data_IF_819720787756
#
_entry.id   IF_819720787756
#
_cell.length_a   1.000
_cell.length_b   1.000
_cell.length_c   1.000
_cell.angle_alpha   90.00
_cell.angle_beta   90.00
_cell.angle_gamma   90.00
#
_symmetry.space_group_name_H-M   'P 1'
#
loop_
_entity.id
_entity.type
_entity.pdbx_description
1 polymer ?
#
# COMPACT_ATOMS: atom_id res chain seq x y z
N UNK A 1 48.86 10.15 14.66
CA UNK A 1 47.82 9.98 15.21
C UNK A 1 46.46 10.62 14.84
N UNK A 2 46.06 9.85 13.56
CA UNK A 2 44.93 10.05 12.87
C UNK A 2 43.66 9.31 13.84
N UNK A 3 42.80 10.62 14.34
CA UNK A 3 41.57 10.01 14.94
C UNK A 3 40.26 9.43 14.04
N UNK A 4 40.30 7.77 14.51
CA UNK A 4 39.50 7.38 13.88
C UNK A 4 37.83 8.08 14.53
N UNK A 5 37.36 8.48 13.40
CA UNK A 5 35.37 8.84 14.17
C UNK A 5 34.62 7.51 13.85
N UNK A 6 35.04 7.72 15.24
CA UNK A 6 33.71 6.20 15.42
C UNK A 6 32.38 6.28 15.37
N UNK A 7 32.56 5.76 13.79
CA UNK A 7 30.84 6.22 13.10
C UNK A 7 29.75 5.18 13.08
N UNK A 8 30.40 4.29 14.65
CA UNK A 8 28.87 4.01 14.89
C UNK A 8 27.48 4.45 15.67
N UNK A 9 27.80 5.84 15.78
CA UNK A 9 26.53 6.78 16.50
C UNK A 9 25.92 7.05 14.96
N UNK A 10 26.04 7.48 13.90
CA UNK A 10 25.17 7.92 12.28
C UNK A 10 24.43 7.08 11.84
N UNK A 11 24.31 5.45 12.24
CA UNK A 11 23.60 4.58 11.36
C UNK A 11 22.42 3.81 12.12
N UNK A 12 22.52 4.49 13.60
CA UNK A 12 21.03 4.10 14.28
C UNK A 12 19.85 4.40 14.15
N UNK A 13 19.66 5.13 13.48
CA UNK A 13 18.10 5.96 13.17
C UNK A 13 17.84 5.21 11.47
N UNK A 14 19.46 5.14 10.59
CA UNK A 14 19.30 4.68 9.22
C UNK A 14 18.60 3.12 9.24
N UNK A 15 17.13 2.70 8.05
CA UNK A 15 16.97 1.35 8.03
C UNK A 15 17.93 0.93 6.93
N UNK A 16 19.05 1.51 6.53
CA UNK A 16 20.05 0.52 5.84
C UNK A 16 21.01 0.66 7.17
N UNK A 17 21.16 -0.48 7.74
CA UNK A 17 22.44 -0.64 9.09
C UNK A 17 23.51 -1.27 8.25
N UNK A 18 24.78 -0.60 8.10
CA UNK A 18 25.90 -1.73 7.43
C UNK A 18 26.21 -3.01 7.78
N UNK A 19 25.29 -3.33 9.15
CA UNK A 19 25.60 -4.90 9.83
C UNK A 19 24.25 -5.74 9.40
N UNK A 20 23.87 -5.76 8.69
CA UNK A 20 22.45 -6.07 7.98
C UNK A 20 23.06 -7.36 7.28
N UNK A 21 22.92 -8.45 7.60
CA UNK A 21 23.49 -9.80 7.00
C UNK A 21 22.93 -10.33 6.08
N UNK A 22 23.73 -9.75 4.70
CA UNK A 22 23.28 -9.97 3.18
C UNK A 22 22.46 -11.49 3.31
N UNK A 23 20.54 -11.53 3.34
CA UNK A 23 19.72 -12.16 2.93
C UNK A 23 19.73 -12.15 1.87
N UNK A 24 20.27 -13.93 1.07
CA UNK A 24 19.92 -14.44 0.09
C UNK A 24 18.20 -14.10 -0.50
N UNK A 25 18.15 -13.11 -1.26
CA UNK A 25 16.51 -13.01 -1.87
C UNK A 25 16.25 -14.21 -1.97
N UNK A 26 14.82 -14.02 -1.88
CA UNK A 26 14.15 -15.74 -1.76
C UNK A 26 13.92 -15.96 -3.28
N UNK A 27 13.26 -16.49 -3.75
CA UNK A 27 13.02 -17.14 -5.14
C UNK A 27 11.59 -17.60 -4.85
N UNK A 28 10.52 -15.85 -5.01
CA UNK A 28 9.04 -15.44 -4.57
C UNK A 28 8.84 -14.44 -5.07
N UNK A 29 7.54 -14.48 -5.56
CA UNK A 29 6.93 -13.02 -6.02
C UNK A 29 6.49 -12.22 -4.83
N UNK A 30 6.39 -10.70 -4.82
CA UNK A 30 5.47 -9.81 -4.15
C UNK A 30 4.87 -9.16 -4.94
N UNK A 31 3.48 -8.51 -4.22
CA UNK A 31 3.07 -7.66 -4.53
C UNK A 31 2.89 -6.45 -3.44
N UNK A 32 3.22 -5.42 -4.17
CA UNK A 32 2.90 -4.17 -3.84
C UNK A 32 1.91 -3.20 -4.41
N UNK A 33 1.09 -2.40 -2.86
CA UNK A 33 0.04 -1.83 -3.38
C UNK A 33 0.15 -0.66 -2.70
N UNK A 34 0.13 0.81 -3.63
CA UNK A 34 0.74 1.85 -3.39
C UNK A 34 -0.62 2.91 -2.48
N UNK A 35 -0.61 3.59 -1.61
CA UNK A 35 -1.22 4.86 -1.67
C UNK A 35 -1.88 5.68 -2.36
N UNK A 36 -3.28 5.78 -2.18
CA UNK A 36 -4.10 7.03 -2.84
C UNK A 36 -5.30 7.18 -2.86
N UNK A 37 -5.80 6.98 -1.34
CA UNK A 37 -7.22 6.72 -0.98
C UNK A 37 -8.40 5.89 -1.71
N UNK A 38 -9.68 6.44 -2.64
CA UNK A 38 -10.69 5.22 -2.82
C UNK A 38 -9.72 5.12 -4.11
N UNK A 39 -9.48 6.54 -5.28
CA UNK A 39 -8.73 6.38 -6.36
C UNK A 39 -7.85 5.47 -6.32
N UNK A 40 -7.16 4.87 -5.10
CA UNK A 40 -5.81 3.91 -5.17
C UNK A 40 -6.75 2.61 -5.44
N UNK A 41 -7.40 2.25 -3.79
CA UNK A 41 -8.30 1.03 -3.65
C UNK A 41 -8.44 1.11 -5.46
N UNK A 42 -9.92 1.78 -5.33
CA UNK A 42 -10.46 1.13 -7.14
C UNK A 42 -9.23 0.89 -8.15
N UNK A 43 -8.59 1.42 -8.34
CA UNK A 43 -6.94 0.77 -9.27
C UNK A 43 -6.72 -0.10 -9.12
N UNK A 44 -6.15 -0.25 -7.50
CA UNK A 44 -5.58 -1.93 -7.38
C UNK A 44 -6.80 -2.81 -7.27
N UNK A 45 -7.80 -2.90 -7.34
CA UNK A 45 -9.14 -3.88 -7.54
C UNK A 45 -9.09 -4.47 -8.75
N UNK A 46 -8.86 -3.84 -10.01
CA UNK A 46 -8.25 -3.75 -11.32
C UNK A 46 -7.52 -5.18 -11.69
N UNK A 47 -5.99 -4.42 -10.68
CA UNK A 47 -4.92 -4.80 -11.12
C UNK A 47 -5.11 -6.16 -10.82
N UNK A 48 -5.58 -6.49 -9.26
CA UNK A 48 -5.72 -7.73 -8.30
C UNK A 48 -6.53 -8.61 -9.17
N UNK A 49 -7.98 -7.91 -9.81
CA UNK A 49 -8.56 -8.54 -10.89
C UNK A 49 -7.66 -9.40 -12.08
N UNK A 50 -7.02 -8.85 -12.56
CA UNK A 50 -6.30 -9.13 -13.82
C UNK A 50 -5.33 -10.43 -13.43
N UNK A 51 -4.63 -9.66 -12.02
CA UNK A 51 -3.58 -11.07 -11.43
C UNK A 51 -4.19 -12.08 -11.13
N UNK A 52 -5.32 -12.32 -10.70
CA UNK A 52 -6.33 -13.61 -10.35
C UNK A 52 -6.80 -14.52 -12.11
N UNK A 53 -6.88 -13.39 -12.46
CA UNK A 53 -7.40 -14.19 -14.20
C UNK A 53 -6.20 -15.01 -14.96
N UNK A 54 -5.20 -14.25 -14.31
CA UNK A 54 -3.78 -14.81 -15.44
C UNK A 54 -2.80 -15.65 -14.47
N UNK A 55 -3.55 -16.28 -13.09
CA UNK A 55 -3.24 -17.18 -12.75
C UNK A 55 -1.85 -16.69 -11.73
N UNK A 56 -1.49 -15.19 -11.42
CA UNK A 56 -0.15 -14.59 -11.51
C UNK A 56 -0.45 -14.79 -9.42
N UNK A 57 -1.92 -14.24 -9.07
CA UNK A 57 -2.06 -13.59 -7.91
C UNK A 57 -1.70 -14.94 -6.80
N UNK A 58 -2.08 -16.70 -7.47
CA UNK A 58 -2.07 -17.27 -5.79
C UNK A 58 -0.55 -17.98 -5.84
N UNK A 59 0.40 -17.40 -7.06
CA UNK A 59 2.13 -17.42 -6.72
C UNK A 59 2.81 -16.52 -5.60
N UNK A 60 1.67 -15.45 -4.92
CA UNK A 60 2.38 -14.66 -4.42
C UNK A 60 2.60 -15.06 -2.86
N UNK A 61 3.81 -14.57 -2.60
CA UNK A 61 4.40 -15.44 -1.22
C UNK A 61 4.35 -13.57 -0.12
N UNK A 62 4.11 -12.51 -0.56
CA UNK A 62 3.65 -11.54 -0.08
C UNK A 62 3.26 -10.47 -0.65
N UNK A 63 2.22 -9.72 0.34
CA UNK A 63 1.63 -8.73 -0.36
C UNK A 63 1.81 -7.47 0.72
N UNK A 64 2.29 -6.64 0.37
CA UNK A 64 2.66 -5.25 0.99
C UNK A 64 1.76 -3.91 1.07
N UNK A 65 1.68 -3.49 1.32
CA UNK A 65 0.51 -2.08 1.19
C UNK A 65 0.15 -0.90 2.28
N UNK A 66 0.28 0.19 1.78
CA UNK A 66 -0.20 1.10 2.18
C UNK A 66 -0.66 2.19 1.93
N UNK A 67 -1.40 2.82 2.87
CA UNK A 67 -2.78 4.11 2.99
C UNK A 67 -4.16 2.95 2.04
N UNK A 68 -4.65 4.09 1.00
CA UNK A 68 -5.43 3.56 0.41
C UNK A 68 -5.44 1.84 -0.28
N UNK A 69 -4.07 1.66 -0.62
CA UNK A 69 -4.10 0.17 -0.87
C UNK A 69 -4.08 -0.58 0.20
N UNK A 70 -3.61 -0.61 1.71
CA UNK A 70 -4.12 -1.22 3.04
C UNK A 70 -5.70 -1.64 2.73
N UNK A 71 -6.48 -0.48 2.28
CA UNK A 71 -8.06 -0.97 2.54
C UNK A 71 -7.98 -2.33 1.65
N UNK A 72 -7.78 -2.46 0.32
CA UNK A 72 -7.68 -3.53 -0.64
C UNK A 72 -7.27 -4.48 -0.29
N UNK A 73 -5.77 -4.64 0.07
CA UNK A 73 -5.28 -5.75 0.59
C UNK A 73 -5.85 -6.28 1.69
N UNK A 74 -6.42 -5.54 2.59
CA UNK A 74 -7.12 -6.14 3.75
C UNK A 74 -8.20 -6.81 3.53
N UNK A 75 -8.85 -6.14 2.62
CA UNK A 75 -10.28 -7.32 2.20
C UNK A 75 -9.84 -8.33 1.60
N UNK A 76 -8.48 -8.25 0.31
CA UNK A 76 -8.05 -9.87 -0.29
C UNK A 76 -7.31 -10.09 0.74
N UNK A 77 -6.80 -10.30 1.91
CA UNK A 77 -6.47 -10.70 2.89
C UNK A 77 -7.59 -11.82 3.53
N UNK A 78 -8.73 -11.18 3.79
CA UNK A 78 -9.58 -12.25 4.38
C UNK A 78 -10.32 -13.14 3.48
N UNK A 79 -10.93 -12.76 2.13
CA UNK A 79 -11.17 -13.73 1.18
C UNK A 79 -10.01 -14.53 0.57
N UNK A 80 -8.72 -14.54 0.90
CA UNK A 80 -7.40 -14.98 0.14
C UNK A 80 -8.00 -17.19 0.07
N UNK A 81 -8.28 -17.69 1.35
CA UNK A 81 -8.27 -18.93 0.77
C UNK A 81 -10.16 -18.75 0.56
N UNK A 82 -10.80 -18.64 -0.12
CA UNK A 82 -12.25 -18.68 -1.32
C UNK A 82 -11.53 -17.92 -3.06
N UNK A 83 -10.51 -17.49 -2.76
CA UNK A 83 -9.97 -16.72 -4.44
C UNK A 83 -8.36 -17.43 -4.87
N UNK A 84 -7.92 -18.22 -3.68
CA UNK A 84 -6.82 -19.22 -4.35
C UNK A 84 -6.56 -20.03 -5.66
N UNK A 85 -8.17 -19.96 -6.03
CA UNK A 85 -8.77 -20.80 -7.36
C UNK A 85 -9.31 -19.88 -8.00
N UNK A 86 -9.28 -20.07 -9.73
CA UNK A 86 -9.42 -19.20 -10.30
C UNK A 86 -11.05 -18.91 -10.68
N UNK A 87 -11.70 -19.00 -10.32
CA UNK A 87 -13.75 -18.59 -9.67
C UNK A 87 -13.41 -17.30 -10.12
N UNK A 88 -13.66 -16.56 -10.99
CA UNK A 88 -14.30 -15.13 -11.72
C UNK A 88 -15.00 -14.72 -10.68
N UNK A 89 -16.25 -15.09 -10.33
CA UNK A 89 -17.38 -15.07 -9.31
C UNK A 89 -17.85 -14.91 -8.31
N UNK A 90 -16.50 -15.51 -7.60
CA UNK A 90 -15.99 -15.62 -5.95
C UNK A 90 -15.60 -14.03 -6.01
N UNK A 91 -14.54 -13.91 -6.81
CA UNK A 91 -13.67 -12.68 -6.83
C UNK A 91 -14.98 -11.44 -6.54
N UNK A 92 -15.71 -10.84 -7.75
CA UNK A 92 -16.59 -10.18 -8.01
C UNK A 92 -17.56 -9.91 -7.04
N UNK A 93 -17.96 -11.13 -6.10
CA UNK A 93 -18.67 -11.04 -4.98
C UNK A 93 -17.95 -10.44 -3.36
N UNK A 94 -17.23 -11.59 -3.88
CA UNK A 94 -16.66 -11.03 -2.06
C UNK A 94 -15.04 -9.83 -2.14
N UNK A 95 -14.89 -9.37 -3.08
CA UNK A 95 -13.65 -8.48 -3.55
C UNK A 95 -14.09 -7.21 -4.06
N UNK A 96 -14.64 -7.15 -5.06
CA UNK A 96 -15.10 -6.10 -6.11
C UNK A 96 -16.19 -5.54 -5.44
N UNK A 97 -17.19 -5.95 -5.37
CA UNK A 97 -18.72 -5.63 -4.34
C UNK A 97 -18.67 -4.94 -3.40
N UNK A 98 -18.03 -5.32 -2.45
CA UNK A 98 -17.50 -4.98 -0.99
C UNK A 98 -16.72 -3.56 -1.16
N UNK A 99 -15.61 -3.35 -1.93
CA UNK A 99 -15.17 -2.19 -2.24
C UNK A 99 -15.75 -0.92 -3.10
N UNK A 100 -16.56 -1.90 -3.80
CA UNK A 100 -17.55 -0.68 -4.15
C UNK A 100 -18.67 0.01 -3.41
N UNK A 101 -19.40 -0.88 -2.94
CA UNK A 101 -20.39 -0.49 -1.45
C UNK A 101 -19.60 0.37 -0.57
N UNK A 102 -18.03 0.63 -0.21
CA UNK A 102 -17.11 1.39 0.65
C UNK A 102 -16.84 2.63 -0.01
N UNK A 103 -16.58 2.94 -1.15
CA UNK A 103 -16.69 4.10 -2.55
C UNK A 103 -17.56 4.81 -2.21
N UNK A 104 -18.75 3.99 -2.06
CA UNK A 104 -20.25 4.52 -2.31
C UNK A 104 -20.19 5.70 -0.79
N UNK A 105 -19.72 5.30 0.21
CA UNK A 105 -19.73 5.71 1.62
C UNK A 105 -18.83 6.60 1.75
N UNK A 106 -18.92 8.00 2.30
CA UNK A 106 -17.97 8.59 2.74
C UNK A 106 -17.24 8.83 3.94
N UNK A 107 -16.27 8.78 4.02
CA UNK A 107 -15.38 8.44 5.32
C UNK A 107 -14.58 9.58 5.06
N UNK A 108 -15.09 10.72 5.32
CA UNK A 108 -14.49 12.26 5.33
C UNK A 108 -14.13 12.89 6.29
N UNK A 109 -12.99 13.70 6.47
CA UNK A 109 -12.92 14.83 7.29
C UNK A 109 -13.74 15.45 7.70
N UNK A 110 -14.32 16.27 6.62
CA UNK A 110 -15.78 17.12 6.82
C UNK A 110 -16.98 16.37 6.97
N UNK A 111 -17.21 15.45 6.77
CA UNK A 111 -18.00 14.34 7.64
C UNK A 111 -18.22 14.08 8.70
N UNK A 112 -16.76 13.77 8.92
CA UNK A 112 -16.37 13.26 10.34
C UNK A 112 -16.21 14.53 11.24
N UNK A 113 -15.66 15.46 10.96
CA UNK A 113 -15.89 17.15 11.82
C UNK A 113 -17.35 17.41 11.82
N UNK A 114 -18.18 17.43 10.82
CA UNK A 114 -19.63 17.36 11.79
C UNK A 114 -20.53 16.54 12.62
N UNK A 115 -19.26 15.61 12.83
CA UNK A 115 -19.07 14.25 13.87
C UNK A 115 -18.69 14.66 15.38
N UNK A 116 -17.63 16.17 14.77
CA UNK A 116 -17.16 16.68 15.93
C UNK A 116 -17.85 16.92 17.59
N UNK A 117 -18.92 16.78 17.46
CA UNK A 117 -19.56 17.10 18.52
C UNK A 117 -19.93 15.75 19.17
N UNK A 118 -19.56 14.66 18.63
CA UNK A 118 -19.43 13.60 19.13
C UNK A 118 -18.39 13.02 19.69
N UNK A 119 -18.31 12.41 21.07
CA UNK A 119 -16.78 11.72 21.63
C UNK A 119 -15.92 11.02 21.07
N UNK A 120 -14.86 10.99 20.83
CA UNK A 120 -13.70 10.04 20.54
C UNK A 120 -13.01 10.57 19.42
N UNK A 121 -12.05 10.12 18.96
CA UNK A 121 -11.19 10.45 17.97
C UNK A 121 -11.66 10.33 16.71
N UNK A 122 -11.14 11.61 15.50
CA UNK A 122 -11.50 10.91 14.46
C UNK A 122 -10.60 9.16 14.15
N UNK A 123 -9.50 8.75 14.05
CA UNK A 123 -9.09 7.49 13.76
C UNK A 123 -9.67 6.35 14.32
N UNK A 124 -10.79 7.32 15.84
CA UNK A 124 -11.98 5.60 15.78
C UNK A 124 -13.00 5.66 15.26
N UNK A 125 -13.85 6.58 14.72
CA UNK A 125 -14.33 6.53 13.77
C UNK A 125 -14.27 6.21 12.05
N UNK A 126 -12.87 6.64 12.23
CA UNK A 126 -12.65 5.73 10.64
C UNK A 126 -12.29 4.16 10.84
N UNK A 127 -11.92 3.57 12.25
CA UNK A 127 -11.72 2.08 12.49
C UNK A 127 -13.31 1.63 12.37
N UNK A 128 -14.33 2.27 13.19
CA UNK A 128 -15.59 2.02 13.01
C UNK A 128 -16.24 1.81 11.78
N UNK A 129 -16.08 2.73 10.60
CA UNK A 129 -16.26 2.79 9.78
C UNK A 129 -15.64 1.36 8.83
N UNK A 130 -14.62 1.08 9.01
CA UNK A 130 -13.89 0.19 8.41
C UNK A 130 -14.00 -1.49 8.73
N UNK A 131 -14.52 -1.46 10.48
CA UNK A 131 -15.21 -2.25 11.15
C UNK A 131 -16.25 -2.80 10.59
N UNK A 132 -17.49 -1.65 10.18
CA UNK A 132 -19.00 -2.22 9.83
C UNK A 132 -18.81 -2.54 8.49
N UNK A 133 -17.99 -2.17 7.48
CA UNK A 133 -18.23 -1.94 6.11
C UNK A 133 -17.40 -2.82 5.72
N UNK A 134 -16.14 -3.47 5.81
CA UNK A 134 -15.51 -3.89 5.28
C UNK A 134 -14.87 -5.65 6.13
N UNK A 135 -13.95 -5.18 7.44
CA UNK A 135 -13.75 -6.07 8.26
C UNK A 135 -14.17 -6.49 9.47
N UNK A 136 -15.67 -6.53 9.61
CA UNK A 136 -16.23 -7.20 10.81
C UNK A 136 -15.79 -6.90 12.03
N UNK A 137 -14.96 -8.27 12.94
CA UNK A 137 -14.39 -7.89 14.31
C UNK A 137 -12.80 -8.64 13.56
N UNK A 138 -12.74 -9.16 12.51
CA UNK A 138 -11.55 -9.33 12.16
C UNK A 138 -10.07 -8.70 12.53
N UNK A 139 -9.31 -9.96 13.12
CA UNK A 139 -8.15 -9.47 13.70
C UNK A 139 -6.79 -9.41 13.15
N UNK A 140 -5.45 -9.35 13.43
CA UNK A 140 -4.55 -9.71 12.35
C UNK A 140 -4.17 -11.37 12.24
N UNK A 141 -5.12 -11.79 13.53
CA UNK A 141 -4.68 -13.32 13.32
C UNK A 141 -5.59 -14.24 12.34
N UNK A 142 -6.67 -13.03 11.65
CA UNK A 142 -7.70 -13.91 10.64
C UNK A 142 -6.68 -13.86 9.49
N UNK A 143 -5.54 -13.08 9.30
CA UNK A 143 -4.61 -12.85 7.65
C UNK A 143 -4.46 -14.36 7.38
N UNK A 144 -4.25 -14.88 6.31
CA UNK A 144 -4.08 -16.10 5.69
C UNK A 144 -2.14 -16.15 6.43
N UNK A 145 -1.66 -17.54 6.27
CA UNK A 145 -0.28 -17.47 6.79
C UNK A 145 0.59 -17.68 5.50
N UNK A 146 0.12 -17.72 4.10
CA UNK A 146 0.63 -17.73 2.96
C UNK A 146 0.10 -17.13 1.75
N UNK A 147 0.00 -16.09 1.19
CA UNK A 147 1.24 -15.65 1.45
C UNK A 147 1.00 -14.54 2.76
N UNK A 148 2.29 -13.98 3.07
CA UNK A 148 2.93 -12.63 4.24
C UNK A 148 1.60 -11.85 3.80
N UNK A 149 0.81 -11.15 4.11
CA UNK A 149 -0.13 -9.80 4.40
C UNK A 149 0.99 -8.52 5.52
N UNK A 150 1.33 -7.74 4.87
CA UNK A 150 2.01 -6.70 5.36
C UNK A 150 1.38 -5.24 5.32
N UNK A 151 0.90 -4.69 6.50
CA UNK A 151 0.06 -3.65 6.28
C UNK A 151 1.16 -2.65 7.43
N UNK A 152 1.97 -1.58 6.53
CA UNK A 152 2.71 -0.80 6.63
C UNK A 152 2.42 0.68 7.13
N UNK A 153 2.91 1.16 8.49
CA UNK A 153 2.51 2.53 9.09
C UNK A 153 4.02 3.01 9.65
N UNK A 154 4.25 4.47 10.09
CA UNK A 154 5.59 4.51 10.22
C UNK A 154 4.42 4.67 12.08
N UNK A 155 5.51 4.30 12.83
CA UNK A 155 6.06 4.94 14.24
C UNK A 155 6.30 6.57 14.19
N UNK A 156 5.79 7.75 14.88
CA UNK A 156 5.94 9.14 14.94
C UNK A 156 6.96 9.10 15.79
N UNK A 157 7.07 8.28 16.79
CA UNK A 157 7.59 8.47 18.28
C UNK A 157 9.10 7.79 17.85
N UNK A 158 9.61 6.90 16.67
CA UNK A 158 10.74 6.35 16.49
C UNK A 158 11.54 7.02 14.98
N UNK A 159 10.44 7.34 14.15
CA UNK A 159 10.54 7.59 12.98
C UNK A 159 11.22 6.14 11.89
N UNK A 160 11.07 5.05 12.67
CA UNK A 160 10.75 3.93 12.18
C UNK A 160 9.65 3.22 11.60
N UNK A 161 9.71 2.43 10.57
CA UNK A 161 8.43 1.42 10.00
C UNK A 161 7.88 0.59 11.23
N UNK A 162 6.62 0.83 10.66
CA UNK A 162 5.57 -0.23 11.72
C UNK A 162 4.99 -1.21 11.29
N UNK A 163 4.93 -2.56 11.01
CA UNK A 163 4.59 -3.50 10.15
C UNK A 163 3.47 -4.24 11.44
N UNK A 164 2.11 -4.19 10.59
CA UNK A 164 1.00 -5.04 11.07
C UNK A 164 1.63 -6.48 10.30
N UNK A 165 1.48 -7.61 10.58
CA UNK A 165 1.34 -8.91 10.32
C UNK A 165 0.57 -9.78 11.09
N UNK A 166 0.21 -10.94 10.43
CA UNK A 166 -0.04 -12.41 11.27
C UNK A 166 0.86 -12.58 12.82
N UNK A 167 1.79 -12.47 12.28
CA UNK A 167 2.92 -13.75 12.84
C UNK A 167 3.07 -12.17 14.21
N UNK A 168 3.69 -11.07 13.91
CA UNK A 168 3.84 -9.61 14.45
C UNK A 168 3.39 -8.55 14.20
N UNK A 169 3.58 -7.96 15.09
CA UNK A 169 3.63 -6.64 14.66
C UNK A 169 5.09 -5.64 15.53
N UNK A 170 5.71 -5.09 14.69
CA UNK A 170 7.27 -4.45 14.67
C UNK A 170 7.31 -3.43 14.11
N UNK A 171 8.35 -2.77 15.33
CA UNK A 171 9.28 -1.51 15.09
C UNK A 171 10.57 -1.90 15.09
N UNK A 172 11.71 -1.58 14.70
CA UNK A 172 12.37 -2.33 14.81
C UNK A 172 13.50 -1.99 15.33
N UNK A 173 13.44 -0.65 16.15
CA UNK A 173 13.72 0.19 17.28
C UNK A 173 13.76 -0.31 18.52
N UNK A 174 12.26 -0.38 18.38
CA UNK A 174 11.28 -0.71 19.54
C UNK A 174 11.04 -2.19 20.14
N UNK A 175 10.92 -2.81 19.29
CA UNK A 175 10.85 -4.12 19.18
C UNK A 175 9.49 -5.04 18.66
N UNK A 176 8.83 -5.84 18.88
CA UNK A 176 7.79 -6.88 18.40
C UNK A 176 6.71 -7.94 19.04
N UNK A 177 5.82 -7.54 18.92
CA UNK A 177 4.69 -8.23 19.80
C UNK A 177 4.34 -9.24 18.71
N UNK A 178 4.74 -10.73 19.43
CA UNK A 178 3.74 -12.03 18.68
C UNK A 178 2.44 -11.70 18.75
N UNK A 179 2.30 -12.84 17.35
CA UNK A 179 0.61 -12.97 17.40
C UNK A 179 -0.47 -12.16 17.56
N UNK A 180 -0.10 -10.78 17.34
CA UNK A 180 -1.10 -9.57 17.77
C UNK A 180 -2.05 -9.79 17.56
N UNK A 181 -3.16 -9.19 17.92
CA UNK A 181 -4.53 -9.74 17.99
C UNK A 181 -5.72 -8.11 17.56
N UNK A 182 -4.85 -7.10 17.21
CA UNK A 182 -5.41 -6.07 16.87
C UNK A 182 -6.06 -6.04 15.62
N UNK A 183 -7.22 -5.23 15.36
CA UNK A 183 -8.03 -5.53 14.48
C UNK A 183 -7.42 -5.10 12.96
N UNK A 184 -7.74 -5.47 12.06
CA UNK A 184 -7.29 -5.83 10.62
C UNK A 184 -8.33 -4.12 10.60
N UNK A 185 -9.22 -3.58 10.42
CA UNK A 185 -9.88 -2.45 10.95
C UNK A 185 -8.79 -1.18 11.06
N UNK A 186 -8.17 -1.47 12.89
CA UNK A 186 -7.47 -0.72 13.36
C UNK A 186 -6.35 -0.23 12.48
N UNK A 187 -5.52 -1.65 12.32
CA UNK A 187 -4.15 -1.29 11.17
C UNK A 187 -4.39 -0.91 10.01
N UNK A 188 -5.65 -0.64 9.25
CA UNK A 188 -5.53 -0.27 7.63
C UNK A 188 -6.16 1.31 8.20
N UNK A 189 -6.83 1.72 9.33
CA UNK A 189 -7.24 3.03 9.80
C UNK A 189 -5.90 3.65 9.82
N UNK A 190 -4.75 3.28 10.59
CA UNK A 190 -3.68 3.59 10.91
C UNK A 190 -2.83 3.95 9.47
N UNK A 191 -2.58 3.11 8.36
CA UNK A 191 -2.09 2.76 7.46
C UNK A 191 -2.36 4.13 6.37
N UNK A 192 -3.95 4.25 6.59
CA UNK A 192 -4.44 5.36 6.03
C UNK A 192 -4.26 6.94 6.44
N UNK A 193 -4.15 6.69 7.97
CA UNK A 193 -3.66 8.14 8.14
C UNK A 193 -3.41 9.02 8.44
N UNK A 194 -3.43 9.46 7.23
CA UNK A 194 -2.67 10.71 6.30
C UNK A 194 -3.20 12.59 7.39
N UNK A 195 -2.27 12.49 7.31
CA UNK A 195 -1.86 14.18 8.02
C UNK A 195 -2.77 15.07 7.29
N UNK A 196 -3.55 16.20 7.89
CA UNK A 196 -3.48 16.64 9.46
C UNK A 196 -4.35 15.86 10.23
N UNK A 197 -5.45 15.02 9.78
CA UNK A 197 -7.14 15.06 9.81
C UNK A 197 -7.00 13.43 10.54
N UNK A 198 -6.68 12.69 9.85
CA UNK A 198 -6.66 10.71 10.02
C UNK A 198 -5.49 10.45 10.77
N UNK A 199 -5.11 11.55 11.33
CA UNK A 199 -2.93 11.57 11.87
C UNK A 199 -3.59 12.00 13.14
N UNK A 200 -2.70 11.48 14.49
CA UNK A 200 -2.18 10.32 14.68
C UNK A 200 -3.18 9.28 15.10
N UNK A 201 -2.87 8.13 14.74
CA UNK A 201 -3.71 6.73 15.27
C UNK A 201 -2.73 5.92 16.24
N UNK A 202 -3.56 6.48 17.29
CA UNK A 202 -2.79 6.00 18.57
C UNK A 202 -3.40 4.16 18.66
N UNK A 203 -2.41 3.62 19.04
CA UNK A 203 -2.54 1.81 19.65
C UNK A 203 -2.01 2.03 21.19
N UNK A 204 -2.91 1.30 22.33
CA UNK A 204 -2.30 0.98 23.61
C UNK A 204 -1.71 -0.24 23.57
N UNK A 205 -0.67 0.04 24.41
CA UNK A 205 0.43 -1.23 24.07
C UNK A 205 0.89 -2.10 25.12
N UNK A 206 0.94 -3.52 25.45
CA UNK A 206 1.67 -3.77 26.83
C UNK A 206 2.99 -3.99 26.80
N UNK A 207 3.90 -3.70 27.64
CA UNK A 207 5.00 -3.66 27.52
C UNK A 207 5.46 -5.31 27.63
N UNK A 208 4.65 -5.78 28.64
CA UNK A 208 5.53 -6.95 28.72
C UNK A 208 4.53 -8.02 27.59
N UNK A 209 4.11 -7.50 26.56
CA UNK A 209 3.46 -8.16 25.43
C UNK A 209 4.84 -8.49 24.00
N UNK A 210 6.10 -7.32 24.48
CA UNK A 210 7.17 -7.37 23.52
C UNK A 210 8.10 -8.55 23.94
N UNK A 211 8.38 -9.01 22.81
CA UNK A 211 9.71 -10.27 23.16
C UNK A 211 10.71 -9.44 23.53
N UNK A 212 11.89 -9.97 24.50
CA UNK A 212 12.68 -8.96 25.35
C UNK A 212 13.74 -9.03 24.71
N UNK A 213 14.56 -8.25 24.06
CA UNK A 213 15.56 -7.65 23.66
C UNK A 213 15.28 -7.94 21.81
N UNK A 214 13.84 -7.85 21.36
CA UNK A 214 13.44 -7.43 19.76
C UNK A 214 13.16 -6.35 19.25
N UNK A 215 13.99 -5.15 20.07
CA UNK A 215 14.08 -4.04 19.50
C UNK A 215 15.27 -3.62 20.03
N UNK A 216 15.39 -2.38 19.06
CA UNK A 216 17.20 -1.98 19.12
C UNK A 216 17.48 -0.93 20.78
N UNK A 217 18.13 0.02 20.85
CA UNK A 217 17.82 1.35 21.95
C UNK A 217 16.71 2.09 22.07
N UNK A 218 15.50 1.61 21.55
CA UNK A 218 14.31 2.16 22.13
C UNK A 218 12.96 1.32 22.89
N UNK A 219 13.56 -0.34 23.15
CA UNK A 219 12.88 -0.60 23.89
C UNK A 219 12.47 -0.63 24.98
N UNK A 220 11.86 0.21 25.67
CA UNK A 220 11.59 0.63 26.91
C UNK A 220 9.70 1.56 27.26
N UNK A 221 9.39 1.57 28.65
CA UNK A 221 8.39 2.09 28.59
C UNK A 221 7.94 3.24 27.86
N UNK A 222 8.80 4.28 27.18
CA UNK A 222 8.02 5.54 26.55
C UNK A 222 7.92 5.14 25.14
N UNK A 223 8.21 4.14 24.88
CA UNK A 223 7.77 3.27 23.80
C UNK A 223 7.25 2.30 23.55
N UNK A 224 6.95 1.14 24.43
CA UNK A 224 6.30 0.12 24.70
C UNK A 224 5.01 0.18 25.62
N UNK A 225 4.06 1.34 25.89
CA UNK A 225 3.51 1.00 26.81
C UNK A 225 2.17 1.60 25.41
N UNK A 226 2.62 2.48 24.27
CA UNK A 226 2.04 3.30 22.81
C UNK A 226 2.80 3.23 22.35
N UNK A 227 2.27 3.27 21.13
CA UNK A 227 2.40 3.62 19.48
C UNK A 227 1.88 4.63 18.61
N UNK A 228 2.28 5.70 18.54
CA UNK A 228 1.65 7.22 17.71
C UNK A 228 2.42 6.24 16.70
N UNK A 229 1.01 6.34 15.78
CA UNK A 229 0.88 5.82 14.09
C UNK A 229 0.01 6.99 13.11
N UNK A 230 1.25 6.95 11.80
CA UNK A 230 0.83 7.67 10.61
C UNK A 230 0.66 6.76 9.30
N UNK A 231 0.31 7.01 8.11
CA UNK A 231 0.21 6.78 7.10
C UNK A 231 1.75 6.33 6.90
N UNK A 232 1.91 5.31 6.42
CA UNK A 232 3.12 4.35 6.38
C UNK A 232 3.34 4.62 4.74
N UNK A 233 2.65 5.25 4.09
CA UNK A 233 3.54 6.64 2.89
C UNK A 233 4.66 7.20 3.13
N UNK A 234 4.25 8.01 4.24
CA UNK A 234 5.35 8.98 4.91
C UNK A 234 6.93 8.31 4.62
N UNK A 235 7.07 7.46 5.07
CA UNK A 235 8.58 6.47 4.37
C UNK A 235 8.27 5.76 3.30
N UNK A 236 7.69 5.35 2.94
CA UNK A 236 7.75 4.34 1.44
C UNK A 236 6.15 4.31 1.11
N UNK A 237 6.11 5.06 0.13
CA UNK A 237 4.93 5.06 -0.48
C UNK A 237 4.62 3.95 -1.56
N UNK A 238 5.50 3.15 -2.07
CA UNK A 238 5.28 1.75 -2.91
C UNK A 238 5.25 0.84 -1.94
N UNK A 239 5.49 0.65 -0.98
CA UNK A 239 5.74 -0.97 0.27
C UNK A 239 6.39 -1.69 -0.11
N UNK A 240 7.20 -1.07 -0.86
CA UNK A 240 9.09 -1.66 -1.14
C UNK A 240 9.51 -2.61 0.08
N UNK A 241 10.18 -1.45 0.74
CA UNK A 241 10.96 -1.81 2.14
C UNK A 241 10.92 -3.25 2.69
N UNK A 242 9.62 -3.60 2.70
CA UNK A 242 9.32 -4.96 3.51
C UNK A 242 9.34 -6.34 2.20
N UNK A 243 9.97 -5.43 1.02
CA UNK A 243 9.80 -6.64 -0.03
C UNK A 243 11.05 -6.54 -1.24
N UNK A 244 11.42 -5.74 -1.04
CA UNK A 244 12.75 -5.41 -1.63
C UNK A 244 14.34 -6.63 -1.20
N UNK A 245 13.75 -6.53 0.31
CA UNK A 245 15.14 -7.11 0.86
C UNK A 245 15.30 -8.53 0.59
N UNK A 246 13.92 -9.15 0.21
CA UNK A 246 13.47 -10.61 0.44
C UNK A 246 12.67 -11.42 -0.74
N UNK A 247 12.16 -10.56 -2.04
CA UNK A 247 12.05 -11.50 -3.36
C UNK A 247 12.22 -10.87 -3.85
N UNK A 248 12.45 -11.93 -5.31
CA UNK A 248 13.36 -11.54 -6.85
C UNK A 248 12.26 -11.21 -7.30
N UNK A 249 11.00 -11.35 -7.36
CA UNK A 249 10.20 -10.83 -8.34
C UNK A 249 9.21 -9.80 -7.65
N UNK A 250 8.99 -8.84 -7.96
CA UNK A 250 8.50 -7.53 -7.33
C UNK A 250 7.44 -7.19 -8.09
N UNK A 251 6.04 -6.96 -7.91
CA UNK A 251 4.98 -6.69 -8.68
C UNK A 251 4.30 -5.25 -8.16
N UNK A 252 4.18 -3.97 -8.78
CA UNK A 252 3.93 -2.85 -7.68
C UNK A 252 2.86 -2.53 -8.76
N UNK A 253 1.49 -2.36 -8.10
CA UNK A 253 0.57 -1.32 -8.30
C UNK A 253 0.40 -0.54 -8.06
N UNK A 254 0.61 1.11 -8.61
CA UNK A 254 0.77 2.72 -8.13
C UNK A 254 0.07 3.33 -8.69
N UNK A 255 -1.33 3.47 -7.28
CA UNK A 255 -2.27 4.32 -7.73
C UNK A 255 -2.06 6.10 -7.02
N UNK A 256 -1.30 6.16 -6.97
CA UNK A 256 -0.46 7.45 -6.64
C UNK A 256 -0.64 8.93 -7.30
N UNK A 257 -1.13 9.89 -6.86
CA UNK A 257 -0.99 10.99 -7.21
C UNK A 257 -0.24 12.29 -7.32
N UNK A 258 0.46 12.73 -8.71
CA UNK A 258 1.08 13.92 -8.48
C UNK A 258 0.80 14.78 -9.25
N UNK A 259 -0.19 16.36 -9.23
CA UNK A 259 -0.37 17.19 -9.96
C UNK A 259 0.59 17.95 -9.67
N UNK A 260 0.57 19.12 -10.74
CA UNK A 260 1.05 20.68 -10.73
C UNK A 260 0.40 21.71 -10.41
N UNK A 261 0.05 22.35 -9.30
CA UNK A 261 -0.92 23.81 -9.05
C UNK A 261 -0.27 24.69 -9.60
N UNK A 262 -1.13 25.16 -10.58
CA UNK A 262 -0.94 26.54 -11.14
C UNK A 262 -0.81 27.68 -10.57
N UNK A 263 -1.64 27.64 -9.25
CA UNK A 263 -1.69 28.73 -8.04
C UNK A 263 -1.87 28.71 -6.90
N UNK A 264 -0.65 27.75 -6.30
CA UNK A 264 -0.33 27.07 -4.82
C UNK A 264 -1.35 28.20 -4.02
N UNK A 265 -1.82 27.83 -2.71
CA UNK A 265 -2.19 28.50 -1.15
C UNK A 265 -1.25 29.34 -0.80
N UNK A 266 -1.25 30.49 -0.09
CA UNK A 266 -0.31 31.55 0.29
C UNK A 266 -0.03 31.25 1.96
N UNK A 267 -1.40 30.77 2.01
CA UNK A 267 -1.68 30.87 4.09
C UNK A 267 -0.82 29.74 4.40
N UNK A 268 -0.08 29.95 5.57
CA UNK A 268 0.71 28.57 5.75
C UNK A 268 0.06 27.69 6.21
N UNK A 269 -1.23 27.31 6.61
CA UNK A 269 -1.31 25.91 6.93
C UNK A 269 -1.61 24.70 5.34
N UNK A 270 -2.18 25.54 4.54
CA UNK A 270 -2.69 24.80 3.52
C UNK A 270 -0.91 25.19 2.38
N UNK A 271 -0.50 25.82 2.69
CA UNK A 271 1.07 25.85 1.84
C UNK A 271 1.88 24.89 2.86
N UNK A 272 1.89 24.29 4.04
CA UNK A 272 2.59 23.38 4.64
C UNK A 272 1.78 22.38 3.98
N UNK A 273 0.82 22.23 4.24
CA UNK A 273 0.58 20.73 3.32
C UNK A 273 0.76 20.57 1.96
N UNK A 274 1.24 21.59 1.01
CA UNK A 274 1.77 21.73 -0.28
C UNK A 274 3.35 20.83 0.04
N UNK A 275 4.14 21.56 0.69
CA UNK A 275 5.73 21.31 0.86
C UNK A 275 5.48 19.98 1.35
N UNK A 276 4.44 19.00 1.99
CA UNK A 276 4.46 17.83 2.80
C UNK A 276 4.19 17.09 1.37
N UNK A 277 3.24 17.40 0.64
CA UNK A 277 2.75 16.95 -0.70
C UNK A 277 4.43 16.84 -1.38
N UNK A 278 4.71 17.67 -1.65
CA UNK A 278 6.16 17.99 -2.51
C UNK A 278 7.41 16.90 -2.34
N UNK A 279 7.54 16.82 -1.14
CA UNK A 279 8.57 15.84 0.04
C UNK A 279 8.11 14.43 -0.71
N UNK A 280 7.09 14.03 -0.02
CA UNK A 280 6.08 13.38 0.07
C UNK A 280 6.24 12.46 -1.41
N UNK A 281 6.25 13.14 -2.41
CA UNK A 281 6.57 12.99 -3.94
C UNK A 281 7.73 12.61 -4.29
N UNK A 282 8.91 13.67 -3.78
CA UNK A 282 10.15 13.13 -4.12
C UNK A 282 10.49 11.47 -2.99
N UNK A 283 10.26 11.19 -2.46
CA UNK A 283 10.50 10.39 -2.09
C UNK A 283 9.80 9.08 -2.72
N UNK A 284 8.53 9.11 -3.25
CA UNK A 284 7.66 8.10 -4.33
C UNK A 284 8.58 7.95 -5.72
N UNK A 285 9.20 9.50 -6.02
CA UNK A 285 9.94 9.42 -7.18
C UNK A 285 11.25 8.69 -7.17
N UNK A 286 11.97 8.54 -6.22
CA UNK A 286 13.28 8.46 -5.51
C UNK A 286 12.86 6.19 -5.13
N UNK A 287 11.95 5.90 -4.83
CA UNK A 287 11.63 4.61 -4.60
C UNK A 287 11.37 3.80 -5.92
N UNK A 288 10.76 5.01 -7.10
CA UNK A 288 10.45 4.62 -8.37
C UNK A 288 11.90 4.20 -9.19
N UNK A 289 12.94 5.29 -8.81
CA UNK A 289 13.98 5.36 -9.80
C UNK A 289 14.59 4.15 -9.29
N UNK A 290 14.19 3.79 -8.17
CA UNK A 290 15.57 2.46 -7.65
C UNK A 290 14.98 1.26 -8.21
N UNK A 291 13.19 1.01 -8.20
CA UNK A 291 12.46 0.00 -8.68
C UNK A 291 13.05 -0.06 -9.87
N UNK A 292 12.76 0.89 -10.92
CA UNK A 292 13.43 0.87 -12.53
C UNK A 292 14.49 0.32 -12.71
N UNK A 293 15.57 0.89 -12.15
CA UNK A 293 16.83 0.37 -12.23
C UNK A 293 16.98 -1.26 -11.83
N UNK A 294 16.88 -1.58 -10.68
CA UNK A 294 16.33 -3.16 -10.51
C UNK A 294 16.13 -3.68 -11.65
N UNK A 295 14.66 -3.71 -12.28
CA UNK A 295 14.54 -4.13 -13.34
C UNK A 295 15.25 -4.04 -15.03
N UNK A 296 15.94 -2.79 -14.44
CA UNK A 296 17.16 -2.57 -15.64
C UNK A 296 18.22 -3.38 -15.66
N UNK A 297 18.53 -3.96 -14.28
CA UNK A 297 19.72 -4.58 -13.83
C UNK A 297 20.25 -5.42 -14.28
N UNK A 298 21.17 -6.07 -14.71
CA UNK A 298 21.88 -7.20 -15.05
C UNK A 298 21.15 -8.49 -14.19
N UNK A 299 20.62 -9.97 -14.28
CA UNK A 299 20.85 -10.73 -13.55
C UNK A 299 22.07 -11.23 -12.56
N UNK A 300 22.91 -10.86 -12.56
CA UNK A 300 23.97 -10.76 -12.10
C UNK A 300 24.39 -9.84 -10.42
N UNK A 301 23.81 -8.54 -10.96
CA UNK A 301 23.70 -7.36 -9.92
C UNK A 301 22.87 -7.82 -8.82
N UNK A 302 23.21 -7.42 -7.90
CA UNK A 302 22.85 -7.72 -6.20
C UNK A 302 21.03 -6.90 -6.02
N UNK A 303 21.38 -5.61 -6.93
CA UNK A 303 20.15 -5.04 -6.96
C UNK A 303 18.98 -5.66 -7.92
N UNK A 304 19.47 -6.27 -8.88
CA UNK A 304 18.48 -6.68 -9.78
C UNK A 304 16.95 -7.79 -9.22
N UNK A 305 15.84 -7.42 -9.82
CA UNK A 305 14.68 -7.82 -9.84
C UNK A 305 13.66 -7.99 -10.83
N UNK A 306 12.99 -9.42 -11.21
CA UNK A 306 12.19 -9.52 -11.83
C UNK A 306 10.86 -8.70 -11.57
N UNK A 307 9.94 -8.49 -12.34
CA UNK A 307 8.67 -7.81 -12.25
C UNK A 307 7.81 -6.73 -13.11
N UNK A 308 7.12 -6.20 -12.25
CA UNK A 308 6.01 -5.38 -13.62
C UNK A 308 5.93 -4.02 -12.27
N UNK A 309 6.03 -2.85 -13.19
CA UNK A 309 5.50 -1.72 -12.20
C UNK A 309 4.19 -1.24 -12.97
N UNK A 310 3.13 -0.84 -12.51
CA UNK A 310 1.96 -0.76 -13.26
C UNK A 310 1.43 0.25 -12.37
N UNK A 311 1.55 1.60 -13.16
CA UNK A 311 1.46 3.11 -12.56
C UNK A 311 0.00 3.41 -13.35
N UNK A 312 -1.12 4.48 -12.45
CA UNK A 312 -2.19 5.23 -12.87
C UNK A 312 -2.06 5.94 -13.81
N UNK A 313 -0.64 6.62 -13.65
CA UNK A 313 -0.39 7.90 -14.95
C UNK A 313 0.82 7.23 -15.77
N UNK A 314 0.70 5.88 -16.21
CA UNK A 314 1.31 5.42 -17.58
C UNK A 314 0.60 5.53 -19.03
N UNK A 315 1.09 6.04 -19.38
CA UNK A 315 0.65 5.64 -20.87
C UNK A 315 0.90 4.01 -21.30
N UNK A 316 -0.32 3.25 -21.48
CA UNK A 316 -0.29 1.93 -22.04
C UNK A 316 0.39 1.27 -23.32
N UNK A 317 0.37 2.29 -23.90
CA UNK A 317 1.37 2.16 -25.36
C UNK A 317 3.21 1.65 -24.89
N UNK A 318 3.94 2.12 -23.37
CA UNK A 318 5.47 2.49 -22.82
C UNK A 318 5.54 0.98 -22.45
N UNK A 319 4.41 0.35 -22.38
CA UNK A 319 4.32 -1.45 -22.22
C UNK A 319 4.79 -2.51 -23.51
N UNK A 320 4.53 -1.82 -24.56
CA UNK A 320 4.61 -2.47 -25.96
C UNK A 320 4.14 -3.87 -25.82
N UNK A 321 2.80 -4.02 -25.05
CA UNK A 321 2.51 -5.47 -24.90
C UNK A 321 1.47 -5.40 -26.53
N UNK A 322 1.67 -6.91 -27.31
CA UNK A 322 0.62 -6.14 -28.13
C UNK A 322 -1.07 -6.90 -27.57
N UNK A 323 -1.79 -6.63 -28.32
CA UNK A 323 -3.12 -6.88 -28.06
C UNK A 323 -3.56 -6.18 -26.81
N UNK A 324 -2.71 -5.21 -26.69
CA UNK A 324 -3.07 -4.39 -25.04
C UNK A 324 -4.46 -3.77 -25.33
N UNK A 325 -5.34 -3.74 -24.41
CA UNK A 325 -7.11 -3.27 -23.96
C UNK A 325 -6.97 -1.80 -25.16
N UNK A 326 -7.98 -2.27 -26.46
CA UNK A 326 -8.01 -1.09 -26.95
C UNK A 326 -9.19 0.06 -26.32
N UNK A 327 -8.97 1.07 -26.65
CA UNK A 327 -9.87 2.58 -26.21
C UNK A 327 -9.34 2.62 -24.64
N UNK A 328 -8.10 2.50 -24.15
CA UNK A 328 -7.48 3.40 -23.15
C UNK A 328 -6.61 4.72 -23.92
N UNK A 329 -7.37 6.35 -24.59
CA UNK A 329 -6.95 7.42 -24.70
C UNK A 329 -5.58 7.67 -23.66
N UNK A 330 -4.36 8.05 -23.54
CA UNK A 330 -3.60 9.00 -22.58
C UNK A 330 -4.27 9.62 -21.79
N UNK A 331 -5.33 10.76 -22.55
CA UNK A 331 -6.02 11.87 -21.92
C UNK A 331 -6.96 11.57 -20.75
N UNK A 332 -7.66 10.21 -21.42
CA UNK A 332 -8.61 9.69 -20.35
C UNK A 332 -8.20 9.26 -19.14
N UNK A 333 -7.32 8.30 -18.99
CA UNK A 333 -6.95 7.36 -18.29
C UNK A 333 -5.61 8.94 -17.24
N UNK A 334 -5.25 9.84 -17.97
CA UNK A 334 -4.64 10.79 -16.88
C UNK A 334 -6.02 11.43 -16.36
N UNK A 335 -6.96 11.88 -17.31
CA UNK A 335 -7.87 12.27 -16.04
C UNK A 335 -8.56 11.71 -15.05
N UNK A 336 -8.51 10.39 -14.71
CA UNK A 336 -8.55 9.39 -13.92
C UNK A 336 -7.13 9.37 -12.92
N UNK A 337 -6.72 9.78 -13.59
CA UNK A 337 -5.35 9.82 -12.30
C UNK A 337 -5.40 10.96 -11.91
N UNK A 338 -5.86 12.12 -12.26
CA UNK A 338 -6.40 13.54 -11.54
C UNK A 338 -7.39 13.42 -10.40
N UNK A 339 -8.13 12.10 -10.53
CA UNK A 339 -9.25 12.42 -9.65
C UNK A 339 -8.68 12.13 -8.17
N UNK A 340 -8.94 13.26 -7.25
CA UNK A 340 -8.31 13.63 -5.49
C UNK A 340 -8.09 12.25 -4.90
N UNK A 341 -6.88 12.66 -3.76
CA UNK A 341 -6.62 11.57 -3.07
C UNK A 341 -7.86 11.57 -1.60
N UNK A 342 -9.10 11.27 -1.53
CA UNK A 342 -10.07 10.99 -0.47
C UNK A 342 -10.37 9.81 -0.17
N UNK A 343 -10.98 9.64 0.66
CA UNK A 343 -12.27 8.81 1.22
C UNK A 343 -13.64 9.68 1.07
N UNK A 344 -13.50 9.79 -0.15
CA UNK A 344 -15.10 10.63 -0.60
C UNK A 344 -15.73 9.63 -1.76
N UNK A 345 -17.12 9.91 -1.02
CA UNK A 345 -18.09 9.18 -2.52
C UNK A 345 -17.79 9.08 -3.76
N UNK A 346 -17.99 8.12 -4.46
CA UNK A 346 -17.12 7.88 -6.21
C UNK A 346 -18.72 7.72 -6.29
N UNK A 347 -18.77 8.28 -7.82
CA UNK A 347 -19.75 7.79 -8.81
C UNK A 347 -19.83 6.82 -9.38
N UNK A 348 -20.74 5.47 -9.22
CA UNK A 348 -20.54 4.15 -10.07
C UNK A 348 -19.50 4.02 -11.28
N UNK A 349 -19.92 5.15 -12.58
CA UNK A 349 -18.89 4.92 -13.59
C UNK A 349 -17.93 5.27 -13.08
N UNK A 350 -17.47 6.33 -12.19
CA UNK A 350 -16.19 6.61 -11.89
C UNK A 350 -15.05 5.35 -11.23
N UNK A 351 -15.87 4.77 -10.32
CA UNK A 351 -15.57 3.38 -9.54
C UNK A 351 -15.39 2.63 -10.67
N UNK A 352 -16.20 2.71 -12.01
CA UNK A 352 -15.94 1.27 -13.17
C UNK A 352 -14.68 1.50 -13.88
N UNK A 353 -14.29 3.00 -14.48
CA UNK A 353 -13.53 3.46 -14.69
C UNK A 353 -12.05 3.29 -14.13
N UNK A 354 -11.92 3.26 -13.24
CA UNK A 354 -10.73 3.22 -12.24
C UNK A 354 -10.20 1.56 -12.12
N UNK A 355 -11.33 0.66 -11.81
CA UNK A 355 -10.93 -0.73 -11.97
C UNK A 355 -10.63 -0.88 -13.27
N UNK A 356 -11.48 -0.34 -14.46
CA UNK A 356 -11.05 -0.83 -15.77
C UNK A 356 -9.24 -0.20 -16.55
N UNK A 357 -9.29 0.60 -15.98
CA UNK A 357 -7.74 1.50 -15.83
C UNK A 357 -6.81 0.34 -15.10
N UNK A 358 -6.41 0.18 -13.91
CA UNK A 358 -6.05 -0.94 -13.09
C UNK A 358 -5.84 -1.75 -13.62
N UNK A 359 -7.13 -3.04 -14.64
CA UNK A 359 -6.91 -3.82 -14.97
C UNK A 359 -6.32 -3.88 -16.01
N UNK A 360 -6.54 -3.22 -17.22
CA UNK A 360 -5.60 -2.76 -18.17
C UNK A 360 -4.86 -2.44 -18.79
N UNK A 361 -3.74 -1.75 -17.71
CA UNK A 361 -2.55 -1.27 -17.36
C UNK A 361 -1.66 -2.37 -16.68
N UNK A 362 -2.50 -3.28 -16.12
CA UNK A 362 -1.94 -4.34 -15.35
C UNK A 362 -1.75 -5.48 -15.98
N UNK A 363 -2.60 -5.55 -16.37
CA UNK A 363 -2.55 -6.38 -18.22
C UNK A 363 -1.44 -6.16 -18.90
N UNK A 364 -1.07 -5.43 -19.43
CA UNK A 364 0.17 -4.88 -20.53
C UNK A 364 1.85 -4.78 -19.62
N UNK A 365 1.47 -4.71 -18.66
CA UNK A 365 2.31 -4.66 -17.94
C UNK A 365 2.79 -6.48 -17.74
N UNK A 366 2.30 -7.16 -16.98
CA UNK A 366 2.28 -8.50 -16.39
C UNK A 366 2.85 -8.81 -18.22
N UNK A 367 2.08 -8.82 -19.25
CA UNK A 367 2.27 -9.42 -20.40
C UNK A 367 3.62 -9.20 -21.28
N UNK A 368 4.10 -8.29 -20.50
CA UNK A 368 5.25 -7.89 -21.13
C UNK A 368 6.76 -8.03 -20.29
N UNK A 369 6.35 -8.20 -19.08
CA UNK A 369 7.53 -8.02 -18.07
C UNK A 369 7.89 -9.19 -17.16
N UNK A 370 6.57 -9.65 -17.23
CA UNK A 370 6.21 -11.12 -16.06
C UNK A 370 6.39 -12.21 -16.93
N UNK A 371 5.17 -12.33 -17.91
CA UNK A 371 4.88 -13.74 -18.69
C UNK A 371 4.51 -13.08 -20.05
N UNK A 372 4.92 -13.51 -21.13
CA UNK A 372 4.69 -12.95 -22.43
C UNK A 372 3.43 -14.26 -22.93
N UNK A 373 3.39 -15.47 -22.71
CA UNK A 373 2.21 -16.68 -22.67
C UNK A 373 1.00 -16.10 -22.39
N UNK A 374 1.13 -14.89 -21.49
CA UNK A 374 -0.33 -14.92 -20.96
C UNK A 374 -1.17 -14.27 -22.05
N UNK A 375 -2.50 -14.78 -22.14
CA UNK A 375 -3.55 -14.74 -22.79
C UNK A 375 -3.77 -13.15 -23.07
N UNK A 376 -4.45 -12.51 -24.17
CA UNK A 376 -4.59 -11.13 -24.28
C UNK A 376 -6.35 -10.92 -23.27
N UNK A 377 -6.73 -10.21 -22.60
CA UNK A 377 -8.00 -10.50 -21.81
C UNK A 377 -9.12 -10.19 -22.93
N UNK A 378 -10.36 -10.76 -22.85
CA UNK A 378 -11.07 -10.84 -23.80
C UNK A 378 -12.03 -9.03 -23.91
N UNK A 379 -11.91 -8.23 -23.04
CA UNK A 379 -12.40 -6.97 -22.37
C UNK A 379 -11.95 -6.87 -21.20
N UNK A 380 -12.68 -5.37 -20.75
CA UNK A 380 -12.73 -4.68 -19.30
C UNK A 380 -13.39 -5.75 -19.11
N UNK A 381 -13.69 -5.42 -17.45
CA UNK A 381 -14.44 -6.05 -16.36
C UNK A 381 -15.65 -5.25 -16.64
N UNK A 382 -16.05 -3.96 -16.64
CA UNK A 382 -17.10 -3.42 -16.88
C UNK A 382 -16.82 -2.84 -17.92
N UNK A 383 -17.34 -3.03 -19.68
CA UNK A 383 -17.64 -3.09 -20.95
C UNK A 383 -18.26 -1.92 -21.30
N UNK A 384 -19.00 -0.95 -20.46
CA UNK A 384 -19.90 -0.07 -20.68
C UNK A 384 -19.36 1.35 -20.03
N UNK A 385 -18.19 1.05 -19.14
CA UNK A 385 -17.63 2.09 -18.59
C UNK A 385 -16.25 2.31 -19.58
N UNK A 386 -16.36 1.91 -19.64
CA UNK A 386 -14.59 2.00 -20.61
C UNK A 386 -13.33 2.71 -19.36
N UNK A 387 -12.41 3.34 -19.68
CA UNK A 387 -11.62 4.21 -19.15
C UNK A 387 -11.75 5.93 -19.30
#
# INVERSE_FOLDING_TARGET
MENSVNDQSQDAFAPVNSGTLERTVENGMALCVSGGGYRAMRFHVGAVWRLHETGVLPQLKRVSSVSGGSIAAGVLALIWGRIAGVNGTELEKTFVKPLREMASTTIDVGSILRVLALPGRISDKVTAAYEKHLFGKATLQDLPGNPVFVINNINVQSGALWRFRKAYMRDYLVGEIVKPRVSIAKAVTASSGFPPFLSPVQLDLDPNAFTPGSGSFLQNESYTKKAVLSDGGVYDKLGLETVWKRYATVLVSDGGKMAAESAPASDWARHSRRVLDLVDNQVRAQRKRQLIASYKAAPSDAIHRDGAYCVIRSDISNYGAPDALPSCPHARTMALAETPTRLVVMSGELQERLINWGYGVCDAALRRRVNNDLPPPAGFPDLRAGV
#
